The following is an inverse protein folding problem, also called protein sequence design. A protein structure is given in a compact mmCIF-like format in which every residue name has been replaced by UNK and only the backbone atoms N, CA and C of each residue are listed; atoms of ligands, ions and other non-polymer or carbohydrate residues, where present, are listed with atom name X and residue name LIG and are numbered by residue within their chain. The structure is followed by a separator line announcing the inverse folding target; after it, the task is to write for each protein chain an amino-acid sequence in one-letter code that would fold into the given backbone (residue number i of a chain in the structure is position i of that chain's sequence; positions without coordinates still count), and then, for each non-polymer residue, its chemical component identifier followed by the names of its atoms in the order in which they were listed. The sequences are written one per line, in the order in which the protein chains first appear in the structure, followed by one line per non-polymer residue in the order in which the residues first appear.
data_IF_276442923108
#
_entry.id   IF_276442923108
#
_cell.length_a   1.000
_cell.length_b   1.000
_cell.length_c   1.000
_cell.angle_alpha   90.00
_cell.angle_beta   90.00
_cell.angle_gamma   90.00
#
_symmetry.space_group_name_H-M   'P 1'
#
loop_
_entity.id
_entity.type
_entity.pdbx_description
1 polymer ?
#
# COMPACT_ATOMS: atom_id res chain seq x y z
N UNK A 1 7.82 0.75 -17.59
CA UNK A 1 8.61 0.57 -15.92
C UNK A 1 8.79 -0.21 -15.74
N UNK A 2 10.20 -0.42 -15.06
CA UNK A 2 11.18 -1.34 -14.20
C UNK A 2 10.27 -1.85 -12.94
N UNK A 3 10.11 -2.88 -12.85
CA UNK A 3 9.53 -3.56 -11.94
C UNK A 3 9.68 -3.15 -10.65
N UNK A 4 10.71 -2.37 -10.19
CA UNK A 4 11.27 -1.92 -8.81
C UNK A 4 11.20 -0.50 -8.56
N UNK A 5 10.31 0.41 -9.71
CA UNK A 5 9.87 1.64 -9.61
C UNK A 5 8.40 1.61 -9.15
N UNK A 6 7.66 0.28 -9.47
CA UNK A 6 6.41 0.79 -9.28
C UNK A 6 6.07 0.17 -8.19
N UNK A 7 7.21 -0.61 -7.47
CA UNK A 7 6.92 -0.59 -5.56
C UNK A 7 7.23 0.45 -5.07
N UNK A 8 8.60 1.40 -5.50
CA UNK A 8 9.29 2.49 -5.33
C UNK A 8 8.29 3.30 -5.36
N UNK A 9 7.37 3.98 -5.92
CA UNK A 9 6.28 4.55 -6.38
C UNK A 9 4.73 4.72 -5.48
N UNK A 10 4.61 3.36 -5.02
CA UNK A 10 3.53 3.03 -4.24
C UNK A 10 3.82 3.15 -3.23
N UNK A 11 5.20 3.10 -2.37
CA UNK A 11 5.68 3.21 -1.01
C UNK A 11 6.30 4.80 -0.58
N UNK A 12 6.01 5.06 -1.76
CA UNK A 12 6.80 6.54 -1.37
C UNK A 12 4.86 7.27 -1.37
N UNK A 13 4.30 6.76 -1.97
CA UNK A 13 2.51 7.17 -1.31
C UNK A 13 2.31 6.78 -0.20
N UNK A 14 2.40 5.68 -0.05
CA UNK A 14 1.55 4.71 1.63
C UNK A 14 2.65 5.41 2.76
N UNK A 15 4.17 5.92 2.18
CA UNK A 15 4.96 6.87 3.04
C UNK A 15 3.95 7.94 3.59
N UNK A 16 3.83 9.03 2.35
CA UNK A 16 3.08 10.49 2.68
C UNK A 16 1.93 9.72 3.35
N UNK A 17 1.00 9.07 2.84
CA UNK A 17 -0.34 9.04 3.26
C UNK A 17 -0.29 8.55 5.33
N UNK A 18 0.74 7.73 5.26
CA UNK A 18 1.06 7.28 6.75
C UNK A 18 1.18 8.54 7.65
N UNK A 19 2.25 9.37 6.97
CA UNK A 19 2.77 10.60 8.02
C UNK A 19 1.32 11.86 8.04
N UNK A 20 0.64 11.79 6.92
CA UNK A 20 -0.49 12.82 7.15
C UNK A 20 -1.78 12.07 8.32
N UNK A 21 -2.02 10.61 8.03
CA UNK A 21 -2.33 10.06 9.24
C UNK A 21 -2.27 9.53 10.75
N UNK A 22 -0.75 9.81 10.64
CA UNK A 22 -0.32 9.26 12.00
C UNK A 22 -0.95 9.91 13.35
N UNK A 23 -1.49 10.84 12.91
CA UNK A 23 -2.10 11.59 14.27
C UNK A 23 -3.74 11.32 14.52
N UNK A 24 -4.07 10.94 13.34
CA UNK A 24 -5.53 11.21 13.28
C UNK A 24 -5.75 9.81 13.80
N UNK A 25 -5.11 8.59 13.27
CA UNK A 25 -5.22 7.40 13.73
C UNK A 25 -4.13 6.83 14.44
N UNK A 26 -3.57 7.12 15.47
CA UNK A 26 -2.72 7.15 15.93
C UNK A 26 -3.45 5.64 17.01
N UNK A 27 -1.96 4.95 16.82
CA UNK A 27 -2.09 3.36 17.45
C UNK A 27 -3.35 2.65 16.89
N UNK A 28 -4.14 3.02 15.80
CA UNK A 28 -4.87 1.90 14.83
C UNK A 28 -4.27 0.81 14.63
N UNK A 29 -5.43 -0.40 14.43
CA UNK A 29 -4.78 -1.25 13.90
C UNK A 29 -4.26 -0.56 12.13
N UNK A 30 -5.22 0.01 11.71
CA UNK A 30 -4.70 0.38 10.10
C UNK A 30 -3.72 1.06 10.38
N UNK A 31 -3.81 1.76 10.79
CA UNK A 31 -2.03 2.84 10.54
C UNK A 31 -1.03 1.72 11.24
N UNK A 32 -1.35 0.64 12.07
CA UNK A 32 0.11 -0.53 12.45
C UNK A 32 -0.01 -1.01 10.50
N UNK A 33 -1.05 -1.62 10.10
CA UNK A 33 -1.10 -2.73 8.78
C UNK A 33 0.24 -1.74 7.76
N UNK A 34 -0.54 -0.36 7.60
CA UNK A 34 0.27 0.51 6.43
C UNK A 34 1.58 0.94 7.40
N UNK A 35 2.03 0.43 7.96
CA UNK A 35 3.27 0.79 8.36
C UNK A 35 3.91 -0.21 8.35
N UNK A 36 3.11 -2.09 8.53
CA UNK A 36 3.88 -3.12 8.27
C UNK A 36 4.30 -2.74 6.68
N UNK A 37 3.43 -2.87 5.62
CA UNK A 37 3.44 -3.11 4.48
C UNK A 37 4.51 -1.65 4.32
N UNK A 38 5.26 -0.52 4.58
CA UNK A 38 6.12 0.43 4.40
C UNK A 38 7.36 -0.49 4.95
N UNK A 39 7.58 -1.34 6.11
CA UNK A 39 9.08 -1.54 6.60
C UNK A 39 9.35 -3.06 5.79
N UNK A 40 8.04 -3.33 5.35
CA UNK A 40 8.51 -4.53 4.67
C UNK A 40 8.99 -4.22 3.43
N UNK A 41 8.15 -3.41 2.68
CA UNK A 41 8.41 -2.91 1.27
C UNK A 41 10.04 -2.81 1.17
N UNK A 42 10.48 -1.41 2.07
CA UNK A 42 11.27 -1.26 2.22
C UNK A 42 12.66 -2.27 2.20
N UNK A 43 12.28 -3.43 3.12
CA UNK A 43 12.97 -4.32 3.37
C UNK A 43 13.44 -5.29 2.04
N UNK A 44 12.44 -5.22 1.34
CA UNK A 44 12.49 -6.16 -0.06
C UNK A 44 12.87 -5.26 -1.05
N UNK A 45 12.92 -3.56 -1.16
CA UNK A 45 13.72 -2.92 -2.14
C UNK A 45 15.42 -3.40 -2.12
N UNK A 46 15.44 -3.91 -0.55
CA UNK A 46 17.29 -3.75 -0.33
C UNK A 46 17.34 -4.96 -0.63
N UNK A 47 16.92 -6.20 -0.01
CA UNK A 47 16.83 -7.54 -0.29
C UNK A 47 15.56 -7.95 -1.09
N UNK A 48 15.65 -8.13 -1.78
CA UNK A 48 14.48 -9.12 -2.93
C UNK A 48 14.65 -10.61 -2.48
N UNK A 49 14.33 -11.04 -1.76
CA UNK A 49 14.53 -12.09 -1.13
C UNK A 49 12.91 -12.95 -1.20
N UNK A 50 12.77 -14.26 -1.63
CA UNK A 50 11.18 -14.72 -1.19
C UNK A 50 10.93 -14.94 -0.09
N UNK A 51 11.54 -15.08 0.88
CA UNK A 51 10.71 -15.03 2.49
C UNK A 51 10.19 -13.57 2.41
N UNK A 52 10.62 -12.49 2.00
CA UNK A 52 10.27 -11.28 2.77
C UNK A 52 8.98 -10.56 1.92
N UNK A 53 9.53 -11.25 0.10
CA UNK A 53 8.34 -10.89 -0.87
C UNK A 53 6.96 -11.52 0.07
N UNK A 54 7.13 -13.00 0.49
CA UNK A 54 5.47 -13.78 0.55
C UNK A 54 5.38 -12.98 2.21
N UNK A 55 5.88 -12.47 3.41
CA UNK A 55 5.54 -11.17 4.47
C UNK A 55 5.25 -10.16 3.83
N UNK A 56 5.38 -9.53 2.44
CA UNK A 56 5.15 -8.24 2.10
C UNK A 56 3.98 -8.56 1.12
N UNK A 57 3.21 -9.13 0.18
CA UNK A 57 2.02 -9.92 -0.21
C UNK A 57 0.99 -10.24 0.91
N UNK A 58 1.31 -11.08 1.91
CA UNK A 58 0.43 -11.18 2.90
C UNK A 58 -0.10 -9.73 4.11
N UNK A 59 0.93 -9.03 4.06
CA UNK A 59 1.21 -7.55 4.66
C UNK A 59 -0.08 -6.43 3.79
N UNK A 60 0.28 -6.68 2.58
CA UNK A 60 -0.81 -6.52 1.60
C UNK A 60 -1.97 -6.61 1.67
N UNK A 61 -2.54 -7.65 1.67
CA UNK A 61 -3.40 -8.44 1.96
C UNK A 61 -4.28 -8.03 3.43
N UNK A 62 -3.18 -8.21 4.15
CA UNK A 62 -4.17 -7.53 5.58
C UNK A 62 -4.45 -6.05 5.63
N UNK A 63 -4.01 -5.34 4.70
CA UNK A 63 -3.68 -3.64 4.65
C UNK A 63 -5.01 -3.33 3.79
N UNK A 64 -5.19 -4.40 2.96
CA UNK A 64 -6.36 -3.83 1.89
C UNK A 64 -7.94 -4.51 3.16
N UNK A 65 -7.54 -6.07 3.95
CA UNK A 65 -8.92 -6.52 4.32
C UNK A 65 -8.97 -5.10 5.34
N UNK A 66 -8.00 -4.64 6.25
CA UNK A 66 -8.45 -3.68 7.21
C UNK A 66 -9.17 -2.09 6.83
N UNK A 67 -8.71 -1.81 5.41
CA UNK A 67 -8.90 -0.61 4.84
C UNK A 67 -10.43 -0.63 4.34
N UNK A 68 -11.25 -2.27 4.15
CA UNK A 68 -12.26 -2.16 3.77
C UNK A 68 -13.36 -2.32 5.13
N UNK A 69 -12.95 -2.25 6.27
CA UNK A 69 -13.50 -2.00 7.57
C UNK A 69 -13.40 -0.15 7.58
N UNK A 70 -12.91 0.05 7.17
CA UNK A 70 -12.96 1.77 7.44
C UNK A 70 -13.61 2.53 6.22
N UNK A 71 -14.13 1.85 5.05
CA UNK A 71 -14.79 2.36 3.92
C UNK A 71 -16.03 2.32 4.49
N UNK A 72 -16.41 1.36 5.22
CA UNK A 72 -18.02 0.86 5.79
C UNK A 72 -18.33 2.14 6.14
N UNK A 73 -17.56 2.69 7.31
CA UNK A 73 -17.22 4.17 8.17
C UNK A 73 -18.10 5.03 7.20
N UNK A 74 -17.97 5.56 6.02
CA UNK A 74 -18.66 6.30 5.26
C UNK A 74 -17.51 7.40 4.90
N UNK A 75 -16.96 7.72 5.79
CA UNK A 75 -16.02 9.52 6.17
C UNK A 75 -14.41 9.13 5.74
N UNK A 76 -13.61 8.29 5.29
CA UNK A 76 -12.57 7.49 5.07
C UNK A 76 -12.72 6.89 3.73
N UNK A 77 -13.79 7.10 2.54
CA UNK A 77 -13.65 6.51 1.85
C UNK A 77 -12.25 6.87 0.92
N UNK A 78 -12.47 8.00 0.45
CA UNK A 78 -11.09 8.27 -0.10
C UNK A 78 -9.70 7.70 0.30
N UNK A 79 -9.25 7.86 1.47
CA UNK A 79 -8.17 6.97 2.06
C UNK A 79 -8.38 5.69 2.05
N UNK A 80 -9.53 5.22 2.28
CA UNK A 80 -9.59 3.54 1.86
C UNK A 80 -9.86 3.15 0.28
N UNK A 81 -10.11 4.08 -0.29
CA UNK A 81 -9.67 3.53 -1.84
C UNK A 81 -8.19 3.35 -2.38
N UNK A 82 -7.48 4.76 -1.72
CA UNK A 82 -5.91 4.65 -1.68
C UNK A 82 -5.50 3.53 -1.41
N UNK A 83 -5.64 2.93 0.08
CA UNK A 83 -4.70 2.28 0.76
C UNK A 83 -5.38 0.50 -0.46
N UNK A 84 -6.45 0.88 -0.81
CA UNK A 84 -6.95 -0.86 -1.59
C UNK A 84 -6.05 -0.52 -3.04
N UNK A 85 -5.74 0.86 -3.67
CA UNK A 85 -5.26 0.84 -4.95
C UNK A 85 -3.85 0.37 -4.41
N UNK A 86 -3.29 0.81 -3.71
CA UNK A 86 -1.79 0.61 -3.34
C UNK A 86 -1.44 -0.72 -2.75
N UNK A 87 -2.09 -1.71 -2.19
CA UNK A 87 -2.25 -2.91 -1.81
C UNK A 87 -2.28 -3.68 -2.84
N UNK A 88 -3.10 -3.12 -3.48
CA UNK A 88 -3.27 -4.18 -4.97
C UNK A 88 -2.40 -4.29 -5.91
N UNK A 89 -1.59 -3.40 -6.26
CA UNK A 89 -0.93 -2.94 -7.08
C UNK A 89 0.04 -3.51 -6.54
N UNK A 90 0.72 -3.43 -5.57
CA UNK A 90 2.17 -4.23 -4.22
C UNK A 90 1.59 -5.75 -4.87
N UNK A 91 0.68 -6.02 -4.29
CA UNK A 91 0.44 -7.61 -4.53
C UNK A 91 0.43 -8.35 -5.84
N UNK A 92 -0.37 -7.65 -6.93
CA UNK A 92 -0.43 -7.96 -8.27
C UNK A 92 0.94 -8.41 -9.20
N UNK A 93 1.59 -7.23 -8.23
CA UNK A 93 3.44 -7.27 -8.75
C UNK A 93 4.05 -7.77 -8.73
N UNK A 94 3.81 -8.30 -7.29
CA UNK A 94 4.64 -9.41 -6.14
C UNK A 94 3.96 -10.95 -7.03
N UNK A 95 2.91 -11.33 -7.67
CA UNK A 95 2.19 -12.19 -7.42
C UNK A 95 2.67 -12.85 -9.19
N UNK A 96 2.67 -11.85 -10.07
CA UNK A 96 2.11 -11.61 -11.19
C UNK A 96 3.21 -10.81 -11.85
N UNK A 97 3.93 -10.49 -11.87
CA UNK A 97 4.93 -9.77 -12.53
C UNK A 97 4.24 -8.23 -13.45
N UNK A 98 2.82 -8.19 -12.50
CA UNK A 98 1.70 -7.11 -13.95
C UNK A 98 1.98 -5.95 -12.86
N UNK A 99 2.22 -5.10 -14.33
CA UNK A 99 2.24 -3.65 -14.01
C UNK A 99 0.74 -3.61 -14.67
N UNK A 100 -0.18 -2.81 -13.75
CA UNK A 100 -1.22 -2.11 -14.23
C UNK A 100 -1.13 -1.11 -15.52
N UNK A 101 -1.46 -0.76 -16.21
CA UNK A 101 -0.82 0.53 -17.27
C UNK A 101 -2.04 1.27 -17.43
N UNK A 102 -1.60 2.63 -17.07
CA UNK A 102 -2.77 3.43 -17.14
C UNK A 102 -4.00 3.26 -16.20
N UNK A 103 -3.89 4.78 -15.45
CA UNK A 103 -5.77 5.45 -15.97
C UNK A 103 -5.88 5.74 -13.93
N UNK A 104 -5.30 5.22 -13.05
CA UNK A 104 -5.21 5.28 -11.68
C UNK A 104 -4.79 6.60 -10.85
N UNK A 105 -3.83 7.00 -11.79
CA UNK A 105 -2.92 7.90 -10.84
C UNK A 105 -3.41 9.30 -11.50
N UNK A 106 -4.23 9.20 -12.49
CA UNK A 106 -4.81 10.54 -12.93
C UNK A 106 -6.44 11.11 -12.08
N UNK A 107 -6.76 9.81 -10.59
CA UNK A 107 -8.03 10.23 -9.74
C UNK A 107 -6.99 10.56 -8.87
N UNK A 108 -5.96 9.97 -8.68
CA UNK A 108 -5.25 10.92 -7.75
C UNK A 108 -4.25 12.01 -7.60
N UNK A 109 -4.30 12.41 -9.16
CA UNK A 109 -2.80 13.65 -9.26
C UNK A 109 -3.19 15.17 -8.49
N UNK A 110 -4.48 15.30 -7.62
CA UNK A 110 -4.46 16.61 -6.68
C UNK A 110 -3.63 16.27 -5.81
N UNK A 111 -2.94 15.51 -5.46
CA UNK A 111 -2.69 15.44 -3.80
C UNK A 111 -1.14 15.70 -2.95
#
# INVERSE_FOLDING_TARGET
MNATQVIKNELALLSKLYYKSKNQFKSSELLNRINEVRKLGNKFQIANSEYIKLRLQNACINLYIAASSYFKMGHFVKFSLLLFGISSRIYSFLEFNFVYKDEIDDIFGDL
#
